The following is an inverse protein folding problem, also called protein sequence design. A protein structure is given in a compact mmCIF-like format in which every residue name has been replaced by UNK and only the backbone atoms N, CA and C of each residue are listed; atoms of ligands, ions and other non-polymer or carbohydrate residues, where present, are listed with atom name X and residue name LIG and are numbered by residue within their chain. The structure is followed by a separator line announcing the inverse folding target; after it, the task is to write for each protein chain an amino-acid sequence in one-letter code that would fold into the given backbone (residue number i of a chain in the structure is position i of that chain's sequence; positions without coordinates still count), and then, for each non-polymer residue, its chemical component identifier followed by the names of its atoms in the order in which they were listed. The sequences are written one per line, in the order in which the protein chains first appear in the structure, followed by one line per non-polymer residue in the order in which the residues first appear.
data_IF_217214933840
#
_entry.id   IF_217214933840
#
_cell.length_a   1.000
_cell.length_b   1.000
_cell.length_c   1.000
_cell.angle_alpha   90.00
_cell.angle_beta   90.00
_cell.angle_gamma   90.00
#
_symmetry.space_group_name_H-M   'P 1'
#
loop_
_entity.id
_entity.type
_entity.pdbx_description
1 polymer ?
#
# COMPACT_ATOMS: atom_id res chain seq x y z
N UNK A 1 -32.39 10.51 8.75
CA UNK A 1 -31.54 9.65 9.53
C UNK A 1 -29.64 10.98 9.09
N UNK A 2 -28.82 9.81 9.67
CA UNK A 2 -27.23 9.66 9.56
C UNK A 2 -27.04 8.60 9.05
N UNK A 3 -26.48 8.31 8.15
CA UNK A 3 -25.79 7.02 7.52
C UNK A 3 -24.08 7.20 8.04
N UNK A 4 -23.92 6.07 7.48
CA UNK A 4 -21.94 5.54 7.46
C UNK A 4 -21.92 4.76 6.66
N UNK A 5 -21.49 4.79 6.31
CA UNK A 5 -20.36 4.29 5.07
C UNK A 5 -19.11 3.69 4.80
N UNK A 6 -18.82 1.78 4.71
CA UNK A 6 -17.25 1.92 5.18
C UNK A 6 -17.24 1.02 4.32
N UNK A 7 -15.84 0.69 3.89
CA UNK A 7 -15.23 -0.07 3.20
C UNK A 7 -13.77 -0.83 3.17
N UNK A 8 -13.54 -2.00 3.09
CA UNK A 8 -12.49 -2.62 3.54
C UNK A 8 -12.28 -3.53 2.07
N UNK A 9 -11.28 -3.61 1.77
CA UNK A 9 -10.96 -4.34 1.01
C UNK A 9 -9.91 -5.48 1.26
N UNK A 10 -9.77 -6.22 0.53
CA UNK A 10 -8.08 -7.59 0.76
C UNK A 10 -7.05 -6.72 0.30
N UNK A 11 -6.30 -8.42 0.47
CA UNK A 11 -4.88 -7.90 0.14
C UNK A 11 -4.02 -6.82 -1.05
N UNK A 12 -3.48 -6.30 -0.74
CA UNK A 12 -2.00 -5.44 -1.82
C UNK A 12 -1.26 -5.95 -1.92
N UNK A 13 -1.42 -7.08 -2.99
CA UNK A 13 0.00 -7.97 -2.76
C UNK A 13 0.24 -7.87 -4.32
N UNK A 14 1.50 -7.30 -4.06
CA UNK A 14 2.43 -7.39 -5.29
C UNK A 14 3.39 -7.94 -5.99
N UNK A 15 2.81 -8.57 -7.09
CA UNK A 15 3.78 -9.77 -7.99
C UNK A 15 4.66 -9.19 -8.68
N UNK A 16 5.48 -9.21 -9.55
CA UNK A 16 6.74 -8.94 -10.79
C UNK A 16 5.72 -8.49 -11.90
N UNK A 17 4.36 -9.17 -12.00
CA UNK A 17 3.75 -8.60 -13.51
C UNK A 17 2.88 -7.33 -12.82
N UNK A 18 2.59 -7.15 -11.89
CA UNK A 18 2.02 -6.31 -11.11
C UNK A 18 2.99 -5.08 -11.36
N UNK A 19 3.94 -5.32 -10.90
CA UNK A 19 4.80 -4.29 -10.84
C UNK A 19 5.38 -3.60 -12.27
N UNK A 20 5.69 -4.55 -13.11
CA UNK A 20 5.79 -4.45 -14.33
C UNK A 20 5.15 -3.53 -15.34
N UNK A 21 3.78 -3.91 -14.73
CA UNK A 21 2.26 -3.13 -15.21
C UNK A 21 2.49 -1.78 -14.94
N UNK A 22 2.65 -1.26 -13.60
CA UNK A 22 2.78 -0.28 -12.89
C UNK A 22 4.25 0.78 -13.65
N UNK A 23 5.40 0.13 -13.61
CA UNK A 23 6.27 0.62 -14.61
C UNK A 23 6.07 1.35 -15.89
N UNK A 24 5.37 0.34 -16.41
CA UNK A 24 4.61 0.64 -17.92
C UNK A 24 3.89 1.92 -17.77
N UNK A 25 2.94 2.03 -16.87
CA UNK A 25 2.48 3.13 -16.21
C UNK A 25 3.30 4.53 -16.29
N UNK A 26 4.41 4.54 -15.47
CA UNK A 26 5.36 5.74 -14.88
C UNK A 26 5.80 6.12 -16.21
N UNK A 27 6.25 7.47 -15.59
CA UNK A 27 7.41 8.10 -16.81
C UNK A 27 8.45 8.25 -16.11
N UNK A 28 8.78 8.30 -15.04
CA UNK A 28 9.27 8.33 -13.87
C UNK A 28 8.92 7.62 -12.52
N UNK A 29 9.66 6.15 -12.51
CA UNK A 29 9.18 5.47 -11.34
C UNK A 29 7.78 4.80 -11.36
N UNK A 30 7.56 3.73 -10.77
CA UNK A 30 6.53 3.07 -10.60
C UNK A 30 4.72 4.13 -10.42
N UNK A 31 4.00 3.43 -11.03
CA UNK A 31 2.23 4.27 -10.73
C UNK A 31 1.23 3.10 -11.17
N UNK A 32 0.91 2.95 -10.10
CA UNK A 32 0.03 1.80 -9.82
C UNK A 32 -1.54 2.95 -9.67
N UNK A 33 -1.67 3.88 -9.97
CA UNK A 33 -2.76 4.09 -10.09
C UNK A 33 -3.73 3.80 -10.92
N UNK A 34 -3.48 4.09 -12.62
CA UNK A 34 -4.24 3.45 -13.77
C UNK A 34 -4.56 1.96 -13.24
N UNK A 35 -4.43 1.41 -12.29
CA UNK A 35 -5.17 0.09 -11.82
C UNK A 35 -6.21 0.30 -11.00
N UNK A 36 -6.68 1.23 -10.36
CA UNK A 36 -7.08 1.42 -8.87
C UNK A 36 -8.78 2.18 -9.54
N UNK A 37 -8.29 2.97 -10.80
CA UNK A 37 -9.24 4.02 -11.52
C UNK A 37 -10.66 3.48 -11.78
N UNK A 38 -10.99 2.24 -11.77
CA UNK A 38 -12.50 1.82 -12.11
C UNK A 38 -12.99 1.85 -10.53
N UNK A 39 -12.21 1.48 -9.04
CA UNK A 39 -12.87 1.42 -7.97
C UNK A 39 -12.22 2.49 -6.88
N UNK A 40 -11.73 3.51 -7.50
CA UNK A 40 -11.20 4.51 -6.67
C UNK A 40 -12.92 5.76 -6.34
N UNK A 41 -13.69 5.58 -7.29
CA UNK A 41 -14.91 6.71 -7.21
C UNK A 41 -15.91 5.67 -6.37
N UNK A 42 -15.47 4.50 -6.39
CA UNK A 42 -16.10 3.60 -5.36
C UNK A 42 -15.61 3.83 -3.38
N UNK A 43 -14.35 3.70 -3.89
CA UNK A 43 -13.47 3.50 -2.19
C UNK A 43 -13.30 4.81 -1.99
N UNK A 44 -13.32 6.30 -2.48
CA UNK A 44 -13.28 7.10 -1.75
C UNK A 44 -14.55 8.37 -2.10
N UNK A 45 -16.01 7.32 -2.09
CA UNK A 45 -16.88 7.72 -2.09
C UNK A 45 -17.69 7.07 -0.74
N UNK A 46 -16.92 6.52 0.51
CA UNK A 46 -17.20 5.86 1.67
C UNK A 46 -17.03 7.18 2.57
N UNK A 47 -17.28 7.27 4.15
CA UNK A 47 -17.00 8.00 4.95
C UNK A 47 -16.11 7.11 5.56
N UNK A 48 -15.45 5.87 5.69
CA UNK A 48 -14.19 5.46 5.74
C UNK A 48 -13.72 4.27 4.99
N UNK A 49 -12.25 4.44 4.58
CA UNK A 49 -11.99 3.31 3.66
C UNK A 49 -10.74 2.92 3.83
N UNK A 50 -10.90 1.44 4.31
CA UNK A 50 -9.47 0.76 4.81
C UNK A 50 -8.76 -0.17 4.37
N UNK A 51 -7.84 -0.23 3.46
CA UNK A 51 -7.09 -1.39 2.97
C UNK A 51 -6.48 -2.22 3.77
N UNK A 52 -5.64 -3.41 2.98
CA UNK A 52 -5.04 -4.26 3.49
C UNK A 52 -3.34 -4.22 2.83
N UNK A 53 -2.17 -3.70 3.49
CA UNK A 53 -1.29 -4.02 2.44
C UNK A 53 -0.45 -5.18 2.87
N UNK A 54 -0.01 -6.22 2.10
CA UNK A 54 0.11 -7.45 2.54
C UNK A 54 2.06 -7.32 2.18
N UNK A 55 2.20 -6.63 1.07
CA UNK A 55 3.38 -6.33 0.56
C UNK A 55 4.03 -5.59 1.12
N UNK A 56 5.51 -5.57 2.30
CA UNK A 56 6.14 -4.40 2.34
C UNK A 56 6.47 -3.42 1.27
N UNK A 57 6.62 -2.08 1.41
CA UNK A 57 7.20 -1.02 0.49
C UNK A 57 8.82 -1.10 0.81
N UNK A 58 9.57 -1.18 -0.34
CA UNK A 58 10.53 -0.58 -0.51
C UNK A 58 11.53 0.42 -0.09
N UNK A 59 12.59 1.13 0.48
CA UNK A 59 12.60 2.19 0.87
C UNK A 59 13.31 3.03 -0.02
N UNK A 60 13.60 2.77 -1.43
CA UNK A 60 14.12 3.39 -2.47
C UNK A 60 13.74 3.18 -3.79
N UNK A 61 13.50 2.28 -4.08
CA UNK A 61 13.30 1.01 -5.03
C UNK A 61 14.97 0.38 -5.58
N UNK A 62 15.69 0.64 -4.42
CA UNK A 62 16.77 0.55 -5.17
C UNK A 62 17.10 -1.34 -5.39
N UNK A 63 16.52 -2.12 -4.17
CA UNK A 63 16.12 -3.66 -4.55
C UNK A 63 14.95 -3.71 -4.21
N UNK A 64 14.03 -4.53 -5.37
CA UNK A 64 12.93 -5.30 -5.33
C UNK A 64 12.61 -6.60 -5.72
N UNK A 65 11.93 -6.97 -4.46
CA UNK A 65 11.62 -8.52 -4.53
C UNK A 65 10.41 -8.81 -4.50
N UNK A 66 10.14 -10.08 -5.19
CA UNK A 66 8.62 -10.76 -5.30
C UNK A 66 8.54 -11.77 -4.40
N UNK A 67 7.93 -12.57 -4.74
CA UNK A 67 7.26 -14.13 -3.87
C UNK A 67 8.50 -14.75 -3.97
N UNK A 68 9.32 -15.46 -3.01
CA UNK A 68 8.53 -15.83 -1.84
C UNK A 68 8.68 -14.37 -1.01
N UNK A 69 9.45 -13.75 -1.09
CA UNK A 69 9.94 -12.20 0.62
C UNK A 69 9.68 -11.27 -0.48
N UNK A 70 9.10 -10.57 0.03
CA UNK A 70 8.09 -8.87 -0.66
C UNK A 70 9.42 -8.22 -0.34
N UNK A 71 9.13 -7.41 -1.48
CA UNK A 71 9.97 -5.72 -1.13
C UNK A 71 9.46 -5.18 -2.69
N UNK A 72 8.23 -4.29 -1.94
CA UNK A 72 7.68 -4.18 -3.38
C UNK A 72 7.84 -2.50 -3.93
N UNK A 73 7.67 -1.81 -5.12
CA UNK A 73 7.96 -0.49 -4.75
C UNK A 73 6.83 0.51 -3.71
N UNK A 74 7.55 1.39 -3.78
CA UNK A 74 7.12 2.18 -2.59
C UNK A 74 6.15 3.00 -2.82
N UNK A 75 5.82 3.53 -4.59
CA UNK A 75 4.75 4.21 -5.30
C UNK A 75 3.33 4.00 -4.86
N UNK A 76 3.60 2.35 -4.66
CA UNK A 76 2.00 1.99 -4.28
C UNK A 76 1.60 3.05 -3.27
N UNK A 77 2.40 3.45 -2.44
CA UNK A 77 1.49 3.84 -1.15
C UNK A 77 0.88 5.67 -1.86
N UNK A 78 1.33 6.04 -2.95
CA UNK A 78 0.31 7.24 -3.57
C UNK A 78 -0.67 6.43 -4.44
N UNK A 79 -0.82 5.85 -4.95
CA UNK A 79 -2.09 4.53 -5.51
C UNK A 79 -2.82 4.21 -4.42
N UNK A 80 -2.50 3.86 -3.38
CA UNK A 80 -3.54 3.61 -2.05
C UNK A 80 -4.33 5.39 -1.77
N UNK A 81 -3.69 6.27 -1.93
CA UNK A 81 -3.74 7.89 -1.79
C UNK A 81 -4.76 8.00 -2.76
N UNK A 82 -4.19 7.37 -3.97
CA UNK A 82 -5.16 7.73 -4.95
C UNK A 82 -6.63 7.37 -5.05
N UNK A 83 -6.65 6.08 -4.94
CA UNK A 83 -7.95 5.41 -4.42
C UNK A 83 -8.71 5.69 -3.37
N UNK A 84 -8.53 6.83 -2.42
CA UNK A 84 -9.09 7.06 -1.50
C UNK A 84 -9.21 6.19 -0.36
N UNK A 85 -8.03 6.06 -0.01
CA UNK A 85 -8.18 5.15 1.61
C UNK A 85 -7.47 6.11 2.42
N UNK A 86 -8.35 5.74 3.70
CA UNK A 86 -7.84 6.48 4.63
C UNK A 86 -6.41 5.95 5.34
N UNK A 87 -6.77 4.55 5.98
CA UNK A 87 -5.44 4.03 6.14
C UNK A 87 -5.45 2.30 5.40
N UNK A 88 -4.67 1.49 6.22
CA UNK A 88 -3.84 0.10 5.50
C UNK A 88 -3.65 -0.94 7.10
N UNK A 89 -4.12 -1.57 7.43
CA UNK A 89 -3.59 -2.67 8.15
C UNK A 89 -2.67 -3.02 7.34
N UNK A 90 -1.23 -3.40 8.17
CA UNK A 90 -0.35 -4.06 7.54
C UNK A 90 -0.24 -5.28 8.51
N UNK A 91 -1.15 -5.81 9.05
CA UNK A 91 -0.84 -6.98 9.67
C UNK A 91 -0.59 -8.04 8.64
N UNK A 92 0.44 -8.33 8.18
CA UNK A 92 0.89 -9.49 7.64
C UNK A 92 1.25 -10.79 7.95
N UNK A 93 1.40 -11.79 7.09
CA UNK A 93 2.25 -13.19 7.26
C UNK A 93 4.00 -12.34 6.57
N UNK A 94 3.64 -11.74 5.72
CA UNK A 94 4.68 -10.79 5.09
C UNK A 94 5.15 -9.33 5.49
N UNK A 95 4.88 -8.90 6.90
CA UNK A 95 5.30 -7.66 7.59
C UNK A 95 6.22 -7.91 7.72
N UNK A 96 7.39 -8.72 7.91
CA UNK A 96 9.12 -8.41 8.66
C UNK A 96 10.10 -9.58 7.33
N UNK A 97 9.46 -9.39 6.04
CA UNK A 97 10.08 -10.05 5.14
C UNK A 97 11.63 -9.30 4.73
N UNK A 98 11.54 -7.83 4.82
CA UNK A 98 12.61 -7.15 4.53
C UNK A 98 13.11 -6.75 6.12
N UNK A 99 12.98 -7.44 7.35
CA UNK A 99 12.87 -7.10 8.53
C UNK A 99 11.97 -5.90 8.93
N UNK A 100 13.14 -5.67 10.45
CA UNK A 100 12.37 -3.86 10.65
C UNK A 100 12.60 -2.68 9.78
N UNK A 101 13.23 -3.01 9.21
CA UNK A 101 13.78 -1.83 8.55
C UNK A 101 12.62 -1.29 6.95
N UNK A 102 12.20 -2.71 6.81
CA UNK A 102 10.93 -2.34 5.77
C UNK A 102 9.78 -2.37 6.18
N UNK A 103 9.82 -2.61 7.60
CA UNK A 103 8.34 -2.03 8.63
C UNK A 103 8.54 -0.70 8.39
N UNK A 104 9.39 -0.07 9.32
CA UNK A 104 9.64 1.36 8.92
C UNK A 104 9.44 2.18 7.74
N UNK A 105 10.51 1.71 6.38
CA UNK A 105 9.84 2.49 5.36
C UNK A 105 8.26 1.72 4.77
N UNK A 106 8.07 0.99 5.13
CA UNK A 106 6.66 0.84 4.89
C UNK A 106 6.28 1.58 5.49
N UNK A 107 5.68 1.93 6.84
CA UNK A 107 4.99 2.65 7.62
C UNK A 107 4.88 4.31 7.14
N UNK A 108 6.57 4.62 6.79
CA UNK A 108 7.27 6.27 6.61
C UNK A 108 6.52 6.27 5.39
N UNK A 109 6.37 5.41 3.91
CA UNK A 109 5.80 5.79 2.66
C UNK A 109 4.27 5.98 2.91
N UNK A 110 3.95 5.13 3.99
CA UNK A 110 2.25 5.38 4.03
C UNK A 110 2.46 6.48 4.62
N UNK A 111 2.72 6.66 5.74
CA UNK A 111 2.20 7.96 6.59
C UNK A 111 3.11 9.55 5.81
N UNK A 112 4.07 9.42 5.14
CA UNK A 112 3.93 10.35 4.22
C UNK A 112 3.25 10.84 3.05
N UNK A 113 2.19 9.66 2.50
CA UNK A 113 1.20 9.82 1.65
C UNK A 113 0.11 10.33 1.71
N UNK A 114 -0.10 10.09 3.57
CA UNK A 114 -1.22 10.63 4.24
C UNK A 114 -2.26 9.40 4.27
N UNK A 115 -1.70 8.51 4.54
CA UNK A 115 -2.44 6.99 4.53
C UNK A 115 -1.79 6.59 6.36
N UNK A 116 -2.82 6.54 7.38
CA UNK A 116 -2.49 5.40 8.51
C UNK A 116 -1.96 4.26 8.36
N UNK A 117 -1.18 4.07 9.12
CA UNK A 117 -0.59 2.36 9.31
C UNK A 117 -0.90 1.90 10.42
N UNK A 118 -1.72 0.42 10.71
CA UNK A 118 -1.95 -0.41 11.72
C UNK A 118 -1.62 -1.79 11.58
N UNK A 119 -1.81 -2.10 12.80
CA UNK A 119 -1.60 -3.88 12.83
C UNK A 119 -0.12 -4.00 12.80
N UNK A 120 1.21 -3.29 12.51
CA UNK A 120 2.45 -3.24 13.01
C UNK A 120 2.92 -2.09 13.86
N UNK A 121 4.08 -2.20 14.32
CA UNK A 121 4.83 -1.12 15.53
C UNK A 121 6.23 -1.46 15.25
N UNK A 122 6.98 -0.26 15.29
CA UNK A 122 8.57 -0.17 15.63
C UNK A 122 8.38 0.28 16.81
N UNK A 123 7.46 1.06 17.01
CA UNK A 123 8.23 1.97 18.57
C UNK A 123 7.77 1.04 20.04
N UNK A 124 8.67 0.83 20.52
CA UNK A 124 7.72 0.28 21.86
C UNK A 124 7.24 1.00 22.99
N UNK A 125 5.86 0.93 23.04
CA UNK A 125 4.99 1.74 23.80
C UNK A 125 5.70 1.94 25.44
#
# INVERSE_FOLDING_TARGET
SRSFTFIATGELLIHEFVADAADSYGSIGFNFSPMFKRVAPIISGADLAICHLETPLSTDNSVLEYYPTFQVPYELADAIKFAGYEGCSIASNHLLDNGIKGLEATIGHLESSGIKATGGSTKSG
#
